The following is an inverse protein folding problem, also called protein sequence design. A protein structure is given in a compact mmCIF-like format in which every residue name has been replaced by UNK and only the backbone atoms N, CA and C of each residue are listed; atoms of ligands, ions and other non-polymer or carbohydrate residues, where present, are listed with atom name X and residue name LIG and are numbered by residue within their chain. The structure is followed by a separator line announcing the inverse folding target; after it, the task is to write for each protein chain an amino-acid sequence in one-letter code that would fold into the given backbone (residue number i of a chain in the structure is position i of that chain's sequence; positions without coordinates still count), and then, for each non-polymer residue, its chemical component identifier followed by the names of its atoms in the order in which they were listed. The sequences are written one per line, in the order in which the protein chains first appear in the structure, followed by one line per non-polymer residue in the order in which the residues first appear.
data_IF_073630281503
#
_entry.id   IF_073630281503
#
_cell.length_a   1.000
_cell.length_b   1.000
_cell.length_c   1.000
_cell.angle_alpha   90.00
_cell.angle_beta   90.00
_cell.angle_gamma   90.00
#
_symmetry.space_group_name_H-M   'P 1'
#
loop_
_entity.id
_entity.type
_entity.pdbx_description
1 polymer ?
#
# COMPACT_ATOMS: atom_id res chain seq x y z
N UNK A 1 0.80 8.71 19.99
CA UNK A 1 1.74 7.48 19.24
C UNK A 1 0.43 7.43 17.93
N UNK A 2 0.88 7.20 16.77
CA UNK A 2 0.74 6.63 15.46
C UNK A 2 0.94 5.03 15.51
N UNK A 3 -0.31 4.22 15.72
CA UNK A 3 -0.08 2.94 15.54
C UNK A 3 0.71 2.20 14.33
N UNK A 4 1.34 1.32 14.48
CA UNK A 4 1.95 0.91 13.52
C UNK A 4 1.00 0.12 11.75
N UNK A 5 0.02 0.08 12.52
CA UNK A 5 -1.15 -0.06 11.39
C UNK A 5 -1.06 1.31 10.56
N UNK A 6 -1.72 2.69 11.59
CA UNK A 6 -1.93 4.00 11.02
C UNK A 6 -0.50 3.80 10.03
N UNK A 7 0.92 4.09 10.21
CA UNK A 7 1.81 3.83 9.51
C UNK A 7 1.93 3.91 8.31
N UNK A 8 1.59 2.20 8.25
CA UNK A 8 1.66 1.45 7.28
C UNK A 8 0.73 2.01 6.00
N UNK A 9 -0.36 2.15 6.60
CA UNK A 9 -1.85 2.94 5.64
C UNK A 9 -1.42 3.80 5.15
N UNK A 10 -0.35 5.03 6.14
CA UNK A 10 -0.36 6.24 5.60
C UNK A 10 0.56 6.71 4.53
N UNK A 11 2.07 5.22 4.56
CA UNK A 11 2.94 5.44 3.21
C UNK A 11 1.87 4.68 2.30
N UNK A 12 1.62 3.42 2.53
CA UNK A 12 1.14 2.71 1.08
C UNK A 12 -0.01 3.96 0.30
N UNK A 13 -0.16 4.51 0.87
CA UNK A 13 -1.67 5.25 0.54
C UNK A 13 -0.72 6.37 -0.15
N UNK A 14 0.17 7.27 0.36
CA UNK A 14 1.14 7.95 -0.41
C UNK A 14 1.84 7.32 -1.89
N UNK A 15 2.48 6.53 -1.43
CA UNK A 15 3.38 5.80 -2.86
C UNK A 15 2.27 5.06 -3.40
N UNK A 16 1.11 4.47 -3.60
CA UNK A 16 -0.14 4.13 -4.43
C UNK A 16 -0.57 5.30 -5.61
N UNK A 17 -0.52 6.60 -4.66
CA UNK A 17 -0.76 8.13 -5.45
C UNK A 17 0.48 7.98 -6.42
N UNK A 18 1.23 7.99 -5.87
CA UNK A 18 2.55 8.52 -6.91
C UNK A 18 2.98 7.71 -8.08
N UNK A 19 2.44 6.75 -7.30
CA UNK A 19 2.81 5.08 -8.78
C UNK A 19 1.37 5.41 -9.60
N UNK A 20 0.19 5.85 -9.21
CA UNK A 20 -0.80 5.55 -10.05
C UNK A 20 -0.79 6.93 -11.07
N UNK A 21 0.06 7.92 -10.44
CA UNK A 21 0.30 9.37 -10.87
C UNK A 21 1.40 9.39 -12.40
N UNK A 22 1.75 7.95 -12.10
CA UNK A 22 3.07 7.28 -13.03
C UNK A 22 4.34 7.54 -12.61
N UNK A 23 4.33 7.79 -11.05
CA UNK A 23 5.83 7.58 -11.21
C UNK A 23 6.23 6.44 -11.48
N UNK A 24 7.68 5.46 -11.15
CA UNK A 24 7.78 4.21 -11.23
C UNK A 24 7.89 3.91 -9.61
N UNK A 25 7.97 2.56 -9.88
CA UNK A 25 9.01 2.02 -7.86
C UNK A 25 10.11 2.31 -8.17
N UNK A 26 10.41 2.34 -7.01
CA UNK A 26 11.57 2.82 -6.09
C UNK A 26 12.51 1.51 -5.62
N UNK A 27 13.40 1.19 -5.41
CA UNK A 27 13.31 0.15 -4.13
C UNK A 27 12.77 0.56 -2.79
N UNK A 28 12.41 -0.54 -2.26
CA UNK A 28 11.54 -0.46 -0.91
C UNK A 28 12.41 0.52 0.23
N UNK A 29 13.42 0.26 0.20
CA UNK A 29 14.51 1.21 1.23
C UNK A 29 14.14 2.45 0.70
N UNK A 30 14.64 2.74 -0.02
CA UNK A 30 14.49 4.47 -0.66
C UNK A 30 13.39 4.96 -0.68
N UNK A 31 12.36 4.16 -0.33
CA UNK A 31 10.74 4.72 -0.19
C UNK A 31 10.88 4.56 1.36
N UNK A 32 11.34 4.87 1.96
CA UNK A 32 11.13 4.27 3.10
C UNK A 32 10.37 3.25 3.91
N UNK A 33 9.96 1.90 3.22
CA UNK A 33 9.42 0.97 3.26
C UNK A 33 9.65 -0.41 3.87
N UNK A 34 8.93 -1.26 5.14
CA UNK A 34 9.33 -2.06 5.04
C UNK A 34 9.53 -3.27 3.82
N UNK A 35 9.84 -4.16 3.49
CA UNK A 35 9.84 -5.17 2.21
C UNK A 35 8.58 -5.98 2.01
N UNK A 36 7.61 -6.18 3.24
CA UNK A 36 6.17 -6.13 3.18
C UNK A 36 5.00 -5.13 3.45
N UNK A 37 5.64 -4.08 3.72
CA UNK A 37 4.86 -2.47 3.39
C UNK A 37 4.73 -2.29 1.91
N UNK A 38 5.90 -2.83 1.17
CA UNK A 38 6.29 -2.76 -0.08
C UNK A 38 5.36 -3.71 -0.79
N UNK A 39 5.29 -5.00 -0.39
CA UNK A 39 4.24 -6.00 -0.95
C UNK A 39 3.04 -5.21 -1.23
N UNK A 40 2.33 -5.17 -0.08
CA UNK A 40 1.22 -4.49 0.39
C UNK A 40 0.56 -3.47 -0.76
N UNK A 41 1.78 -2.46 -0.76
CA UNK A 41 1.98 -1.34 -1.88
C UNK A 41 1.17 -2.35 -3.48
N UNK A 42 2.30 -2.65 -3.62
CA UNK A 42 1.80 -3.44 -5.25
C UNK A 42 0.89 -4.07 -5.45
N UNK A 43 0.12 -4.74 -4.46
CA UNK A 43 -0.83 -5.28 -4.59
C UNK A 43 -2.09 -4.29 -4.54
N UNK A 44 -2.48 -3.72 -3.42
CA UNK A 44 -3.22 -2.25 -3.79
C UNK A 44 -3.28 -1.33 -4.80
N UNK A 45 -1.75 -1.53 -5.72
CA UNK A 45 -1.66 -0.49 -6.95
C UNK A 45 -2.87 -1.24 -8.22
N UNK A 46 -1.88 -2.84 -7.56
CA UNK A 46 -2.62 -3.77 -8.74
C UNK A 46 -4.00 -3.91 -9.09
N UNK A 47 -4.80 -3.42 -7.51
CA UNK A 47 -6.15 -3.91 -7.61
C UNK A 47 -7.05 -2.48 -7.92
N UNK A 48 -6.21 -1.06 -7.49
CA UNK A 48 -6.38 0.27 -8.13
C UNK A 48 -6.34 -0.02 -9.98
N UNK A 49 -5.10 -0.46 -10.47
CA UNK A 49 -5.45 -0.09 -11.87
C UNK A 49 -6.06 -1.78 -12.47
N UNK A 50 -6.39 -2.31 -11.63
CA UNK A 50 -7.53 -3.39 -12.30
C UNK A 50 -8.94 -2.20 -12.17
N UNK A 51 -8.79 -1.71 -11.28
CA UNK A 51 -10.61 -1.35 -10.70
C UNK A 51 -10.57 0.12 -12.16
N UNK A 52 -9.83 0.20 -12.61
CA UNK A 52 -9.80 1.46 -13.56
C UNK A 52 -9.83 0.96 -14.54
N UNK A 53 -9.45 -0.05 -14.86
CA UNK A 53 -9.30 -0.64 -16.17
C UNK A 53 -10.86 -1.48 -16.48
N UNK A 54 -11.26 -1.64 -15.24
CA UNK A 54 -12.53 -1.87 -15.64
C UNK A 54 -13.88 -1.14 -15.51
N UNK A 55 -13.45 0.39 -15.01
CA UNK A 55 -13.93 1.08 -15.24
C UNK A 55 -14.87 1.35 -14.02
N UNK A 56 -14.90 0.31 -12.65
CA UNK A 56 -15.37 -0.07 -11.36
C UNK A 56 -14.68 1.02 -10.99
N UNK A 57 -13.73 1.84 -10.72
CA UNK A 57 -13.51 3.08 -10.47
C UNK A 57 -12.98 4.18 -11.48
N UNK A 58 -12.69 5.57 -10.94
CA UNK A 58 -12.84 6.29 -11.50
C UNK A 58 -11.32 7.09 -10.60
N UNK A 59 -10.49 7.95 -11.74
CA UNK A 59 -9.20 9.06 -11.17
C UNK A 59 -9.34 9.62 -9.74
N UNK A 60 -10.87 9.89 -9.78
CA UNK A 60 -11.41 10.97 -8.45
C UNK A 60 -12.11 9.75 -7.25
N UNK A 61 -11.83 8.83 -7.82
CA UNK A 61 -12.48 8.01 -6.39
C UNK A 61 -11.00 6.69 -5.90
N UNK A 62 -10.26 6.37 -6.85
CA UNK A 62 -9.18 5.57 -6.87
C UNK A 62 -8.63 5.56 -5.67
N UNK A 63 -8.49 7.23 -4.72
CA UNK A 63 -7.79 6.90 -3.54
C UNK A 63 -8.51 6.58 -2.50
N UNK A 64 -10.02 6.52 -2.26
CA UNK A 64 -10.98 6.12 -1.22
C UNK A 64 -10.41 4.48 -1.35
N UNK A 65 -10.16 3.61 -2.69
CA UNK A 65 -10.37 2.27 -3.12
C UNK A 65 -8.92 2.26 -2.44
N UNK A 66 -7.74 3.11 -2.94
CA UNK A 66 -6.39 2.50 -1.93
C UNK A 66 -6.30 2.51 -0.71
N UNK A 67 -7.25 3.63 -0.10
CA UNK A 67 -6.92 4.10 1.64
C UNK A 67 -8.00 2.18 1.78
N UNK A 68 -8.88 2.07 1.88
CA UNK A 68 -9.56 0.70 1.73
C UNK A 68 -8.65 -0.75 1.96
N UNK A 69 -8.13 -0.51 0.88
CA UNK A 69 -7.09 -1.84 0.46
C UNK A 69 -6.33 -1.94 1.56
N UNK A 70 -5.19 -0.80 1.73
CA UNK A 70 -4.08 0.04 2.76
C UNK A 70 -4.55 -0.94 4.03
N UNK A 71 -5.65 -0.13 4.32
CA UNK A 71 -6.29 -0.07 6.18
C UNK A 71 -6.47 -2.13 5.77
N UNK A 72 -7.05 -2.77 4.96
CA UNK A 72 -7.52 -4.27 5.37
C UNK A 72 -5.96 -4.83 5.44
N UNK A 73 -5.33 -4.90 4.09
CA UNK A 73 -3.56 -5.70 4.31
C UNK A 73 -3.12 -5.22 5.83
N UNK A 74 -2.77 -3.34 5.52
CA UNK A 74 -2.05 -3.44 7.12
C UNK A 74 -2.40 -3.60 8.21
N UNK A 75 -4.13 -3.91 8.14
CA UNK A 75 -4.83 -5.03 9.52
C UNK A 75 -4.55 -5.68 9.91
N UNK A 76 -4.43 -6.65 9.08
CA UNK A 76 -4.25 -8.14 8.06
C UNK A 76 -2.97 -8.30 9.11
N UNK A 77 -1.37 -7.54 8.35
CA UNK A 77 -0.08 -7.58 8.60
C UNK A 77 0.06 -7.73 9.60
N UNK A 78 -0.30 -6.87 10.41
CA UNK A 78 -0.13 -6.22 12.15
C UNK A 78 -0.97 -6.65 13.41
N UNK A 79 -1.93 -7.69 12.60
CA UNK A 79 -2.67 -8.39 13.45
C UNK A 79 -2.66 -9.07 15.05
N UNK A 80 -1.62 -10.07 14.21
CA UNK A 80 -1.04 -11.23 15.28
C UNK A 80 0.48 -10.60 15.87
N UNK A 81 1.08 -9.13 15.81
CA UNK A 81 1.74 -8.54 16.39
C UNK A 81 2.88 -8.62 14.73
N UNK A 82 4.28 -8.03 15.17
CA UNK A 82 5.10 -7.63 13.66
C UNK A 82 5.52 -9.06 13.12
N UNK A 83 5.39 -8.72 11.65
CA UNK A 83 5.82 -9.58 11.01
C UNK A 83 6.56 -10.32 11.21
N UNK A 84 6.45 -12.25 11.62
CA UNK A 84 7.68 -13.28 11.76
C UNK A 84 8.78 -13.08 10.50
N UNK A 85 8.23 -12.53 9.63
CA UNK A 85 9.84 -12.16 8.72
C UNK A 85 10.58 -11.02 8.69
N UNK A 86 11.21 -11.43 9.37
CA UNK A 86 12.94 -10.07 9.52
C UNK A 86 13.37 -9.68 8.56
N UNK A 87 14.44 -8.27 8.92
CA UNK A 87 14.92 -7.75 7.60
C UNK A 87 15.32 -8.24 6.31
N UNK A 88 15.79 -9.66 5.91
CA UNK A 88 16.11 -9.93 4.98
C UNK A 88 15.72 -11.61 4.67
N UNK A 89 15.29 -11.41 3.33
CA UNK A 89 15.20 -12.34 2.47
C UNK A 89 14.70 -11.57 1.04
#
# INVERSE_FOLDING_TARGET
MTSDVDLCVSIVVHWSREVLDGRGYGDYQSMGMSGGQYDILRETVDVARAALRKGTATRDNVGLLTGRQARERCSARYRDGRPTEGPWR
#
